data_IF_802469118484
#
_entry.id   IF_802469118484
#
_cell.length_a   1.000
_cell.length_b   1.000
_cell.length_c   1.000
_cell.angle_alpha   90.00
_cell.angle_beta   90.00
_cell.angle_gamma   90.00
#
_symmetry.space_group_name_H-M   'P 1'
#
loop_
_entity.id
_entity.type
_entity.pdbx_description
1 polymer ?
#
# COMPACT_ATOMS: atom_id res chain seq x y z
N UNK A 1 13.42 6.34 -38.39
CA UNK A 1 13.46 5.70 -37.06
C UNK A 1 13.02 7.02 -36.26
N UNK A 2 11.38 6.83 -35.63
CA UNK A 2 11.24 8.22 -35.19
C UNK A 2 11.78 8.55 -33.40
N UNK A 3 12.03 9.83 -33.19
CA UNK A 3 12.98 9.86 -32.08
C UNK A 3 12.51 10.98 -31.65
N UNK A 4 13.14 11.24 -30.29
CA UNK A 4 12.57 12.47 -29.28
C UNK A 4 10.98 13.30 -29.64
N UNK A 5 10.50 12.07 -29.13
CA UNK A 5 8.52 12.24 -29.63
C UNK A 5 8.14 13.21 -28.18
N UNK A 6 7.61 14.16 -28.05
CA UNK A 6 7.07 15.06 -27.03
C UNK A 6 5.60 14.96 -26.49
N UNK A 7 5.13 14.01 -25.27
CA UNK A 7 4.19 13.56 -25.57
C UNK A 7 3.27 14.85 -24.56
N UNK A 8 3.88 15.49 -24.15
CA UNK A 8 3.52 16.38 -22.52
C UNK A 8 3.32 17.97 -23.04
N UNK A 9 2.42 18.91 -22.63
CA UNK A 9 2.07 20.17 -22.79
C UNK A 9 3.07 20.62 -22.02
N UNK A 10 3.12 22.11 -22.98
CA UNK A 10 4.46 23.32 -23.36
C UNK A 10 4.50 23.58 -21.71
N UNK A 11 3.49 23.54 -20.15
CA UNK A 11 3.50 23.52 -19.24
C UNK A 11 3.63 22.08 -17.78
N UNK A 12 3.98 21.30 -18.49
CA UNK A 12 4.24 19.73 -18.06
C UNK A 12 5.46 19.44 -17.73
N UNK A 13 6.15 18.83 -17.34
CA UNK A 13 7.20 18.12 -17.03
C UNK A 13 7.60 17.34 -18.53
N UNK A 14 8.79 17.29 -19.20
CA UNK A 14 9.17 16.96 -20.57
C UNK A 14 9.51 15.55 -20.54
N UNK A 15 8.55 15.14 -21.18
CA UNK A 15 8.85 13.79 -21.46
C UNK A 15 8.95 13.19 -22.85
N UNK A 16 10.19 12.53 -23.34
CA UNK A 16 10.65 12.27 -24.28
C UNK A 16 10.64 10.74 -25.11
N UNK A 17 9.91 10.60 -26.12
CA UNK A 17 10.35 8.71 -26.14
C UNK A 17 10.53 8.41 -27.39
N UNK A 18 11.51 7.80 -27.82
CA UNK A 18 11.86 7.17 -29.32
C UNK A 18 10.89 6.59 -29.85
N UNK A 19 9.60 5.67 -29.64
CA UNK A 19 8.79 4.85 -30.25
C UNK A 19 7.04 5.37 -29.78
N UNK A 20 6.72 5.21 -31.31
CA UNK A 20 5.60 6.10 -31.61
C UNK A 20 4.27 5.29 -30.80
N UNK A 21 4.25 4.09 -30.39
CA UNK A 21 3.63 3.07 -29.97
C UNK A 21 3.55 3.08 -28.72
N UNK A 22 4.90 3.42 -28.04
CA UNK A 22 5.09 3.84 -26.70
C UNK A 22 4.65 4.86 -26.32
N UNK A 23 5.08 5.98 -27.08
CA UNK A 23 4.12 7.46 -26.95
C UNK A 23 2.74 7.97 -26.72
N UNK A 24 2.39 7.00 -27.55
CA UNK A 24 0.59 6.73 -27.74
C UNK A 24 0.07 5.67 -26.02
N UNK A 25 0.83 4.70 -26.49
CA UNK A 25 0.80 4.43 -25.00
C UNK A 25 0.71 4.95 -23.54
N UNK A 26 1.92 5.61 -23.40
CA UNK A 26 2.09 6.31 -22.14
C UNK A 26 1.04 8.06 -22.03
N UNK A 27 1.05 8.54 -23.29
CA UNK A 27 0.06 9.57 -23.70
C UNK A 27 -1.22 9.28 -23.21
N UNK A 28 -2.13 7.96 -23.62
CA UNK A 28 -2.77 7.69 -22.80
C UNK A 28 -3.48 7.07 -21.61
N UNK A 29 -2.49 6.62 -20.84
CA UNK A 29 -2.12 6.42 -19.86
C UNK A 29 -2.34 7.90 -18.83
N UNK A 30 -1.37 9.06 -19.07
CA UNK A 30 -1.49 10.20 -18.62
C UNK A 30 -2.79 11.23 -19.45
N UNK A 31 -3.22 11.06 -20.05
CA UNK A 31 -4.35 11.73 -20.34
C UNK A 31 -5.99 11.71 -20.35
N UNK A 32 -5.96 10.08 -20.72
CA UNK A 32 -7.50 9.31 -20.08
C UNK A 32 -7.95 9.49 -18.33
N UNK A 33 -8.83 10.17 -18.45
CA UNK A 33 -9.84 10.95 -16.91
C UNK A 33 -10.25 9.32 -17.07
N UNK A 34 -10.96 8.38 -17.72
CA UNK A 34 -11.58 7.13 -16.99
C UNK A 34 -10.69 6.46 -16.75
N UNK A 35 -9.08 6.07 -17.17
CA UNK A 35 -8.40 5.15 -16.55
C UNK A 35 -7.40 6.18 -15.12
N UNK A 36 -7.54 7.47 -15.64
CA UNK A 36 -7.03 7.79 -13.90
C UNK A 36 -8.15 7.94 -13.09
N UNK A 37 -9.91 7.96 -13.25
CA UNK A 37 -10.83 7.76 -12.54
C UNK A 37 -11.10 6.31 -12.10
N UNK A 38 -10.33 5.33 -12.66
CA UNK A 38 -10.44 4.31 -12.17
C UNK A 38 -9.35 3.89 -11.40
N UNK A 39 -8.08 4.27 -11.43
CA UNK A 39 -7.09 4.25 -10.71
C UNK A 39 -7.39 5.31 -9.51
N UNK A 40 -7.63 6.16 -9.63
CA UNK A 40 -8.82 6.95 -8.09
C UNK A 40 -9.55 6.69 -7.62
N UNK A 41 -10.34 6.04 -8.20
CA UNK A 41 -11.61 5.18 -7.53
C UNK A 41 -11.35 4.33 -7.12
N UNK A 42 -10.16 3.10 -7.78
CA UNK A 42 -9.12 2.07 -6.68
C UNK A 42 -8.70 2.53 -5.53
N UNK A 43 -7.41 3.53 -5.83
CA UNK A 43 -6.99 4.04 -4.86
C UNK A 43 -7.43 4.72 -3.46
N UNK A 44 -8.98 5.50 -4.02
CA UNK A 44 -9.56 5.81 -2.92
C UNK A 44 -9.88 4.41 -1.92
N UNK A 45 -9.90 3.40 -2.25
CA UNK A 45 -10.66 2.34 -1.44
C UNK A 45 -9.44 0.89 -1.28
N UNK A 46 -8.49 1.06 -1.81
CA UNK A 46 -8.12 -0.18 -1.34
C UNK A 46 -7.89 0.22 -0.19
N UNK A 47 -7.56 -0.86 0.46
CA UNK A 47 -6.73 -1.55 2.23
C UNK A 47 -5.91 -2.42 2.30
N UNK A 48 -4.44 -2.22 2.70
CA UNK A 48 -3.53 -2.86 2.22
C UNK A 48 -3.74 -3.41 3.95
N UNK A 49 -3.49 -4.88 4.14
CA UNK A 49 -3.62 -5.69 5.32
C UNK A 49 -2.31 -6.66 5.32
N UNK A 50 -1.30 -5.72 6.18
CA UNK A 50 0.08 -6.70 6.68
C UNK A 50 -0.29 -7.45 7.67
N UNK A 51 0.12 -8.60 7.51
CA UNK A 51 0.49 -9.61 8.73
C UNK A 51 1.03 -10.52 8.61
N UNK A 52 1.34 -12.08 9.70
CA UNK A 52 1.41 -12.97 9.94
C UNK A 52 -0.30 -13.71 10.17
N UNK A 53 -0.76 -14.74 9.51
CA UNK A 53 -1.82 -14.83 9.49
C UNK A 53 -2.57 -16.86 9.85
N UNK A 54 -1.68 -17.26 11.24
CA UNK A 54 -2.15 -18.12 11.51
C UNK A 54 -3.52 -18.64 11.62
N UNK A 55 -3.74 -20.03 11.58
CA UNK A 55 -5.15 -20.17 11.47
C UNK A 55 -6.31 -19.85 12.75
N UNK A 56 -5.46 -19.29 13.80
CA UNK A 56 -6.01 -18.74 15.02
C UNK A 56 -6.86 -17.64 14.58
N UNK A 57 -6.10 -16.69 13.52
CA UNK A 57 -6.23 -15.04 13.44
C UNK A 57 -6.96 -14.91 12.17
N UNK A 58 -7.53 -16.53 11.40
CA UNK A 58 -8.82 -15.96 10.32
C UNK A 58 -9.55 -15.56 10.51
N UNK A 59 -10.13 -16.02 11.53
CA UNK A 59 -11.50 -15.12 12.18
C UNK A 59 -11.83 -13.61 12.20
N UNK A 60 -10.21 -13.48 13.31
CA UNK A 60 -10.23 -11.54 13.45
C UNK A 60 -10.11 -11.26 11.97
N UNK A 61 -9.65 -11.52 10.82
CA UNK A 61 -9.10 -10.83 9.79
C UNK A 61 -10.50 -10.96 8.74
N UNK A 62 -11.04 -12.28 8.23
CA UNK A 62 -12.44 -12.66 7.79
C UNK A 62 -13.29 -11.29 8.29
N UNK A 63 -13.68 -11.10 9.37
CA UNK A 63 -14.62 -10.16 10.16
C UNK A 63 -13.85 -8.92 9.54
N UNK A 64 -12.78 -8.48 9.81
CA UNK A 64 -12.12 -7.14 9.37
C UNK A 64 -12.40 -7.15 8.02
N UNK A 65 -12.12 -7.66 7.33
CA UNK A 65 -12.22 -7.93 5.78
C UNK A 65 -13.94 -7.44 5.74
N UNK A 66 -14.95 -7.85 5.95
CA UNK A 66 -15.82 -8.03 6.01
C UNK A 66 -16.49 -6.44 6.67
N UNK A 67 -15.61 -5.92 7.73
CA UNK A 67 -16.22 -4.37 7.93
C UNK A 67 -16.03 -3.45 7.07
N UNK A 68 -14.76 -3.47 6.80
CA UNK A 68 -14.23 -2.91 4.91
C UNK A 68 -15.34 -3.31 4.02
N UNK A 69 -15.33 -4.08 3.26
CA UNK A 69 -16.38 -4.48 2.63
C UNK A 69 -18.15 -4.07 2.66
N UNK A 70 -18.23 -3.77 4.11
CA UNK A 70 -19.77 -3.05 4.43
C UNK A 70 -19.51 -1.74 4.06
N UNK A 71 -18.44 -1.03 4.01
CA UNK A 71 -17.78 0.52 4.17
C UNK A 71 -17.07 0.46 2.60
N UNK A 72 -17.80 -0.13 1.63
CA UNK A 72 -17.22 0.23 0.45
C UNK A 72 -15.48 -0.17 0.16
N UNK A 73 -14.75 -0.59 1.09
CA UNK A 73 -13.35 -0.68 0.97
C UNK A 73 -13.30 -1.89 0.03
N UNK A 74 -12.19 -1.97 -0.06
CA UNK A 74 -10.99 -3.06 -0.92
C UNK A 74 -9.89 -4.12 -0.47
N UNK A 75 -10.41 -4.65 0.47
CA UNK A 75 -9.19 -5.13 1.56
C UNK A 75 -8.11 -6.22 0.30
N UNK A 76 -7.03 -6.00 0.48
CA UNK A 76 -6.06 -6.93 0.05
C UNK A 76 -5.36 -7.17 1.00
N UNK A 77 -5.00 -8.25 1.05
CA UNK A 77 -4.42 -9.05 2.65
C UNK A 77 -2.96 -9.99 1.75
N UNK A 78 -1.69 -9.22 2.48
CA UNK A 78 -0.54 -9.72 2.49
C UNK A 78 0.37 -10.45 3.52
N UNK A 79 -0.27 -12.12 3.27
CA UNK A 79 0.33 -13.30 4.39
C UNK A 79 2.18 -13.38 4.71
N UNK A 80 2.61 -12.67 5.39
CA UNK A 80 3.96 -13.29 5.36
C UNK A 80 4.80 -14.66 6.11
N UNK A 81 3.49 -15.53 6.05
CA UNK A 81 3.66 -17.04 6.36
C UNK A 81 3.95 -18.02 4.92
N UNK A 82 3.81 -17.24 3.73
CA UNK A 82 4.24 -18.18 2.70
C UNK A 82 5.64 -17.42 2.51
N UNK A 83 6.74 -18.83 2.25
CA UNK A 83 8.10 -18.64 1.49
C UNK A 83 8.52 -17.59 0.70
N UNK A 84 9.02 -16.53 1.32
CA UNK A 84 9.77 -15.40 0.82
C UNK A 84 11.01 -15.36 -0.27
N UNK A 85 10.27 -15.10 -1.33
CA UNK A 85 10.73 -14.54 -2.28
C UNK A 85 11.32 -12.93 -2.36
N UNK A 86 12.02 -12.31 -2.52
CA UNK A 86 12.62 -11.20 -2.68
C UNK A 86 11.90 -10.33 -3.64
N UNK A 87 11.01 -11.06 -4.13
CA UNK A 87 9.95 -9.96 -5.57
C UNK A 87 8.97 -9.55 -3.48
N UNK A 88 9.05 -10.06 -2.77
CA UNK A 88 7.85 -9.52 -1.68
C UNK A 88 8.09 -8.16 -1.58
N UNK A 89 9.37 -7.25 -1.56
CA UNK A 89 9.47 -6.09 -0.50
C UNK A 89 8.57 -4.95 -1.60
N UNK A 90 8.97 -5.38 -2.74
CA UNK A 90 8.30 -4.32 -4.34
C UNK A 90 7.23 -4.57 -4.33
N UNK A 91 6.68 -5.34 -4.21
CA UNK A 91 5.35 -6.04 -4.38
C UNK A 91 4.12 -5.40 -3.90
N UNK A 92 4.88 -5.31 -1.72
CA UNK A 92 4.24 -4.28 -0.67
C UNK A 92 4.35 -3.42 -1.02
N UNK A 93 5.03 -2.79 -1.51
CA UNK A 93 5.25 -1.27 -1.26
C UNK A 93 4.75 -0.38 -2.78
N UNK A 94 4.79 -1.71 -3.52
CA UNK A 94 3.79 -1.17 -5.22
C UNK A 94 2.32 -0.67 -4.33
N UNK A 95 1.90 -2.11 -4.00
CA UNK A 95 0.42 -2.20 -3.22
C UNK A 95 -0.36 -0.93 -2.63
N UNK A 96 1.00 -1.03 -1.55
CA UNK A 96 1.02 0.17 -0.28
C UNK A 96 0.87 1.79 -0.96
N UNK A 97 1.75 1.90 -2.00
CA UNK A 97 1.14 3.16 -3.01
C UNK A 97 -0.56 3.19 -3.43
N UNK A 98 -0.57 2.19 -3.58
CA UNK A 98 -2.02 2.51 -4.46
C UNK A 98 -3.07 2.16 -3.53
N UNK A 99 -2.81 1.87 -2.26
CA UNK A 99 -3.52 1.87 -0.83
C UNK A 99 -4.02 3.17 -0.27
N UNK A 100 -5.34 3.45 -0.16
CA UNK A 100 -6.04 4.83 0.64
C UNK A 100 -5.16 4.56 2.22
N UNK A 101 -5.28 3.60 2.66
CA UNK A 101 -4.02 3.16 3.95
C UNK A 101 -3.72 1.68 4.45
N UNK A 102 -3.07 1.75 5.02
CA UNK A 102 -2.76 0.11 5.74
C UNK A 102 -2.60 0.09 7.06
N UNK A 103 -3.21 -1.43 7.25
CA UNK A 103 -3.66 -1.74 8.30
C UNK A 103 -2.32 -2.86 8.37
N UNK A 104 -1.74 -2.64 9.86
CA UNK A 104 -0.03 -3.79 10.20
C UNK A 104 -0.65 -4.31 11.42
N UNK A 105 -0.82 -5.74 11.26
CA UNK A 105 -0.80 -6.44 12.83
C UNK A 105 0.18 -6.68 13.00
N UNK A 106 0.80 -5.58 14.15
CA UNK A 106 2.26 -5.92 14.45
C UNK A 106 2.20 -6.93 15.57
N UNK A 107 1.47 -7.19 16.06
CA UNK A 107 1.76 -8.88 16.49
C UNK A 107 2.37 -9.95 16.64
N UNK A 108 2.42 -10.09 15.10
CA UNK A 108 4.02 -10.77 15.08
C UNK A 108 4.96 -9.83 14.30
N UNK A 109 5.90 -8.66 15.52
CA UNK A 109 6.45 -8.05 14.71
C UNK A 109 7.38 -8.35 13.72
N UNK A 110 8.22 -9.52 13.96
CA UNK A 110 9.22 -10.02 12.99
C UNK A 110 8.58 -9.61 11.55
N UNK A 111 7.67 -10.25 11.27
CA UNK A 111 6.91 -10.17 9.78
C UNK A 111 6.29 -8.46 8.88
N UNK A 112 6.11 -7.94 10.16
CA UNK A 112 5.78 -6.67 9.41
C UNK A 112 6.88 -5.85 9.69
N UNK A 113 7.88 -5.55 10.34
CA UNK A 113 8.60 -4.54 10.64
C UNK A 113 9.50 -4.00 9.75
N UNK A 114 10.06 -4.75 8.64
CA UNK A 114 11.16 -4.69 7.78
C UNK A 114 9.87 -3.91 6.30
N UNK A 115 8.40 -4.44 6.58
CA UNK A 115 8.09 -3.83 5.48
C UNK A 115 7.39 -2.02 5.89
N UNK A 116 7.70 -1.85 6.87
CA UNK A 116 6.91 -0.67 7.57
C UNK A 116 8.63 0.10 7.96
N UNK A 117 9.91 -0.71 7.98
CA UNK A 117 10.62 0.56 7.81
C UNK A 117 10.75 0.72 6.20
N UNK A 118 9.98 0.31 5.27
CA UNK A 118 10.09 1.22 3.39
C UNK A 118 8.87 2.10 3.76
N UNK A 119 7.97 1.23 3.85
CA UNK A 119 6.41 2.06 3.64
C UNK A 119 6.17 3.03 4.29
N UNK A 120 6.75 3.26 5.88
CA UNK A 120 6.40 4.44 6.79
C UNK A 120 7.30 5.91 6.16
N UNK A 121 8.40 5.41 6.23
CA UNK A 121 9.46 6.69 5.61
C UNK A 121 9.02 6.86 3.72
N UNK A 122 8.83 6.08 3.09
CA UNK A 122 8.93 6.19 1.91
C UNK A 122 7.90 6.85 1.01
N UNK A 123 6.59 6.40 2.15
CA UNK A 123 4.93 6.94 1.82
C UNK A 123 4.29 7.54 2.57
N UNK A 124 4.89 9.05 2.72
CA UNK A 124 4.48 9.67 4.23
C UNK A 124 2.76 10.23 3.59
N UNK A 125 2.46 10.02 2.34
CA UNK A 125 1.11 10.10 2.16
C UNK A 125 0.18 8.80 2.57
N UNK A 126 0.50 7.82 2.71
CA UNK A 126 -0.26 6.62 3.19
C UNK A 126 -0.52 6.33 4.84
N UNK A 127 -1.92 6.47 5.14
CA UNK A 127 -1.76 6.28 6.52
C UNK A 127 -1.30 4.58 6.84
N UNK A 128 -0.74 4.34 8.17
CA UNK A 128 -0.44 3.50 9.00
C UNK A 128 -0.88 3.20 10.14
N UNK A 129 -2.48 2.02 10.52
CA UNK A 129 -3.12 2.09 11.56
C UNK A 129 -2.56 0.75 11.76
N UNK A 130 -1.33 0.36 12.68
CA UNK A 130 -0.82 -0.17 13.59
C UNK A 130 -1.93 -0.66 14.61
N UNK A 131 -2.28 -2.31 14.35
CA UNK A 131 -3.10 -3.32 14.85
C UNK A 131 -2.66 -3.83 16.27
N UNK A 132 -2.83 -4.29 17.09
CA UNK A 132 -1.96 -5.41 18.09
C UNK A 132 -2.65 -6.03 18.95
N UNK A 133 -2.76 -7.17 19.29
CA UNK A 133 -3.77 -8.21 20.23
C UNK A 133 -3.43 -7.40 21.50
N UNK A 134 -4.57 -6.88 22.38
CA UNK A 134 -4.71 -6.72 23.61
C UNK A 134 -3.86 -6.94 24.63
N UNK A 135 -3.47 -8.39 24.56
CA UNK A 135 -2.69 -8.67 25.56
C UNK A 135 -1.29 -8.99 25.33
N UNK A 136 -0.59 -8.14 24.47
CA UNK A 136 0.76 -8.16 24.33
C UNK A 136 0.62 -6.46 24.04
N UNK A 137 2.44 -6.62 24.59
CA UNK A 137 2.94 -5.35 24.35
C UNK A 137 3.92 -4.81 23.26
N UNK A 138 3.46 -3.38 22.77
CA UNK A 138 3.98 -2.86 22.08
C UNK A 138 5.52 -2.96 21.64
N UNK A 139 6.23 -3.47 20.21
CA UNK A 139 7.62 -3.86 20.37
C UNK A 139 8.22 -2.39 20.40
N UNK A 140 9.11 -2.34 21.55
CA UNK A 140 9.77 -1.07 21.67
C UNK A 140 10.42 -0.98 20.36
N UNK A 141 10.68 -1.31 18.72
CA UNK A 141 11.38 -1.10 17.87
C UNK A 141 10.15 -0.02 16.85
N UNK A 142 8.79 0.15 17.42
CA UNK A 142 7.93 1.02 16.82
C UNK A 142 8.06 2.35 17.65
N UNK A 143 8.52 2.66 18.28
CA UNK A 143 8.97 4.20 18.82
C UNK A 143 9.59 5.01 17.86
N UNK A 144 10.02 4.51 16.59
CA UNK A 144 11.08 5.35 15.97
C UNK A 144 9.72 5.84 14.47
N UNK A 145 8.66 4.85 14.78
CA UNK A 145 7.48 5.73 13.73
C UNK A 145 6.52 6.37 14.65
N UNK A 146 6.04 6.74 16.06
CA UNK A 146 5.37 7.89 16.91
C UNK A 146 5.53 9.17 16.50
N UNK A 147 6.71 9.55 15.74
CA UNK A 147 6.94 11.33 15.29
C UNK A 147 6.55 11.19 13.59
N UNK A 148 6.25 10.18 13.10
CA UNK A 148 6.00 10.26 11.64
C UNK A 148 4.32 10.59 11.59
N UNK A 149 3.73 11.62 10.73
CA UNK A 149 2.52 11.98 10.71
C UNK A 149 1.34 10.25 10.11
N UNK A 150 2.40 9.74 9.23
CA UNK A 150 1.22 8.93 8.45
C UNK A 150 1.40 7.41 9.17
N UNK A 151 2.30 7.76 10.64
CA UNK A 151 2.08 6.36 11.13
C UNK A 151 0.76 6.67 12.40
N UNK A 152 -0.30 6.49 12.66
CA UNK A 152 -1.21 6.58 13.77
C UNK A 152 -1.04 5.52 15.15
N UNK A 153 -1.94 5.93 15.91
CA UNK A 153 -1.60 5.97 17.64
C UNK A 153 -2.20 3.77 17.10
N UNK A 154 -1.01 3.03 17.85
CA UNK A 154 -1.48 1.63 18.30
C UNK A 154 -2.93 1.24 18.31
N UNK A 155 -4.07 0.39 18.07
CA UNK A 155 -4.96 -0.04 18.42
C UNK A 155 -4.92 -1.12 19.12
N UNK A 156 -5.97 -1.79 20.06
CA UNK A 156 -5.82 -2.60 20.80
C UNK A 156 -7.21 -3.44 19.71
N UNK A 157 -6.52 -4.65 19.77
CA UNK A 157 -7.77 -5.67 18.90
C UNK A 157 -8.36 -6.60 19.77
N UNK A 158 -9.38 -7.02 20.27
CA UNK A 158 -9.36 -7.96 21.62
C UNK A 158 -9.24 -9.48 21.06
#
# INVERSE_FOLDING_TARGET
KQRDLIITLRNEPEITLDNIEVAQFIYLLLRNQKIHRIIDTLTSKVVLILGRFTDERKAVLDTLRDELRKRDYVPILFDFDKPISRTTDETVTLLARMARFVIADISDAKSVLQELRTIVPELPSVPVQPVIVATQEEPGMFDFYRGRPSFLPVEAAP
#
